data_IF_908736702885
#
_entry.id   IF_908736702885
#
_cell.length_a   1.000
_cell.length_b   1.000
_cell.length_c   1.000
_cell.angle_alpha   90.00
_cell.angle_beta   90.00
_cell.angle_gamma   90.00
#
_symmetry.space_group_name_H-M   'P 1'
#
loop_
_entity.id
_entity.type
_entity.pdbx_description
1 polymer ?
#
# COMPACT_ATOMS: atom_id res chain seq x y z
N UNK A 1 -17.97 -2.97 -12.72
CA UNK A 1 -17.05 -3.39 -11.84
C UNK A 1 -17.19 -4.92 -10.91
N UNK A 2 -16.86 -5.49 -11.12
CA UNK A 2 -16.71 -6.84 -10.31
C UNK A 2 -15.70 -6.40 -8.92
N UNK A 3 -16.32 -6.07 -8.08
CA UNK A 3 -15.99 -6.08 -6.71
C UNK A 3 -15.69 -7.17 -5.92
N UNK A 4 -15.87 -8.09 -6.24
CA UNK A 4 -15.74 -9.82 -5.82
C UNK A 4 -14.34 -10.13 -5.59
N UNK A 5 -13.19 -9.51 -7.35
CA UNK A 5 -11.84 -9.94 -6.81
C UNK A 5 -11.11 -8.39 -7.02
N UNK A 6 -10.32 -8.33 -5.82
CA UNK A 6 -9.65 -6.83 -6.11
C UNK A 6 -8.21 -7.67 -6.78
N UNK A 7 -8.04 -6.83 -7.46
CA UNK A 7 -7.00 -7.32 -8.36
C UNK A 7 -5.67 -6.69 -7.82
N UNK A 8 -4.56 -7.69 -7.65
CA UNK A 8 -3.45 -7.44 -7.05
C UNK A 8 -2.62 -7.97 -8.35
N UNK A 9 -2.15 -6.92 -8.93
CA UNK A 9 -1.30 -6.95 -9.53
C UNK A 9 0.25 -6.38 -9.99
N UNK A 10 1.23 -6.13 -10.30
CA UNK A 10 2.61 -5.23 -10.25
C UNK A 10 2.35 -3.67 -10.29
N UNK A 11 1.09 -3.26 -11.16
CA UNK A 11 0.92 -1.93 -11.50
C UNK A 11 -0.46 -1.23 -9.94
N UNK A 12 -1.17 -2.03 -9.76
CA UNK A 12 -1.71 -1.94 -8.73
C UNK A 12 -1.03 -1.50 -7.03
N UNK A 13 0.01 -2.91 -7.28
CA UNK A 13 1.04 -3.06 -6.30
C UNK A 13 2.13 -1.55 -5.97
N UNK A 14 2.90 -0.68 -7.35
CA UNK A 14 3.35 0.25 -7.66
C UNK A 14 2.67 1.42 -7.13
N UNK A 15 1.31 1.39 -6.99
CA UNK A 15 0.74 2.86 -6.49
C UNK A 15 0.20 2.77 -5.03
N UNK A 16 -0.28 1.40 -4.91
CA UNK A 16 0.11 1.30 -3.33
C UNK A 16 1.42 1.87 -2.54
N UNK A 17 2.65 1.14 -2.98
CA UNK A 17 3.97 1.69 -2.52
C UNK A 17 3.83 3.52 -2.43
N UNK A 18 3.58 3.51 -3.92
CA UNK A 18 3.97 5.31 -3.65
C UNK A 18 2.89 5.51 -2.77
N UNK A 19 1.52 5.58 -2.66
CA UNK A 19 0.77 5.69 -1.39
C UNK A 19 1.33 5.68 -0.12
N UNK A 20 1.74 4.30 0.14
CA UNK A 20 2.36 4.52 1.46
C UNK A 20 3.51 5.15 1.64
N UNK A 21 4.02 5.50 0.79
CA UNK A 21 5.76 6.40 0.84
C UNK A 21 5.02 7.89 0.87
N UNK A 22 3.98 8.38 0.34
CA UNK A 22 3.52 9.76 0.70
C UNK A 22 2.83 9.77 2.21
N UNK A 23 1.84 8.92 1.93
CA UNK A 23 1.78 8.79 3.76
C UNK A 23 2.64 9.28 4.86
N UNK A 24 3.53 8.28 4.82
CA UNK A 24 4.85 8.44 5.64
C UNK A 24 5.46 10.12 5.74
N UNK A 25 5.70 10.53 4.82
CA UNK A 25 6.52 11.59 4.11
C UNK A 25 5.38 12.43 5.41
N UNK A 26 4.16 12.46 5.50
CA UNK A 26 3.23 12.83 5.96
C UNK A 26 3.67 12.67 7.30
N UNK A 27 4.43 12.28 8.57
CA UNK A 27 4.37 12.05 9.62
C UNK A 27 6.06 12.96 9.79
N UNK A 28 6.73 13.64 8.42
CA UNK A 28 7.94 14.51 8.35
C UNK A 28 8.85 14.12 8.26
N UNK A 29 8.91 12.88 7.72
CA UNK A 29 10.36 12.28 7.23
C UNK A 29 10.71 12.25 6.10
N UNK A 30 12.22 12.59 6.20
CA UNK A 30 12.69 13.50 4.77
C UNK A 30 13.99 13.17 4.31
N UNK A 31 14.44 12.89 2.95
CA UNK A 31 15.75 12.60 2.91
C UNK A 31 16.53 11.87 2.43
N UNK A 32 17.35 10.58 3.30
CA UNK A 32 17.96 9.53 3.25
C UNK A 32 17.34 8.01 3.45
N UNK A 33 15.97 8.66 5.29
CA UNK A 33 15.32 8.04 6.07
C UNK A 33 13.85 7.69 5.25
N UNK A 34 13.35 8.73 4.08
CA UNK A 34 12.07 8.38 3.59
C UNK A 34 12.87 7.58 2.16
N UNK A 35 13.84 7.55 1.75
CA UNK A 35 14.93 6.58 0.29
C UNK A 35 14.63 4.99 0.93
N UNK A 36 15.28 5.06 2.30
CA UNK A 36 15.44 3.75 3.07
C UNK A 36 13.68 3.35 3.61
N UNK A 37 13.02 4.11 4.17
CA UNK A 37 11.41 3.03 4.29
C UNK A 37 10.94 2.73 2.81
N UNK A 38 10.75 3.97 1.76
CA UNK A 38 10.54 3.14 0.55
C UNK A 38 11.14 2.01 -0.18
N UNK A 39 12.47 2.03 0.01
CA UNK A 39 13.04 0.51 -0.28
C UNK A 39 12.48 -0.61 -0.03
N UNK A 40 12.38 -0.59 1.52
CA UNK A 40 12.04 -1.54 2.72
C UNK A 40 10.49 -1.79 2.58
N UNK A 41 9.20 -0.89 2.43
CA UNK A 41 8.05 -1.08 1.64
C UNK A 41 8.11 -1.70 0.30
N UNK A 42 8.73 -0.99 -0.73
CA UNK A 42 8.90 -1.86 -1.90
C UNK A 42 8.54 -3.09 -1.60
N UNK A 43 9.96 -3.79 -1.00
CA UNK A 43 10.76 -5.01 -1.07
C UNK A 43 9.54 -5.82 0.18
N UNK A 44 8.96 -5.36 1.10
CA UNK A 44 8.56 -6.11 1.72
C UNK A 44 6.89 -6.63 1.35
N UNK A 45 6.58 -5.43 -0.13
CA UNK A 45 5.07 -5.60 -0.49
C UNK A 45 5.49 -6.69 -1.79
N UNK A 46 6.84 -6.28 -2.21
CA UNK A 46 6.91 -7.38 -3.58
C UNK A 46 7.08 -8.62 -2.89
N UNK A 47 7.69 -8.99 -1.59
CA UNK A 47 7.76 -10.30 -1.27
C UNK A 47 6.49 -10.84 -0.72
N UNK A 48 5.69 -9.96 -0.18
CA UNK A 48 4.01 -10.85 -0.16
C UNK A 48 3.30 -10.92 -1.16
N UNK A 49 3.52 -9.82 -2.51
CA UNK A 49 2.68 -10.28 -3.17
C UNK A 49 3.47 -11.57 -4.08
N UNK A 50 4.63 -11.70 -4.21
CA UNK A 50 5.26 -13.35 -4.70
C UNK A 50 4.83 -14.23 -3.16
N UNK A 51 4.49 -14.48 -2.27
CA UNK A 51 4.53 -14.93 -1.44
C UNK A 51 2.57 -15.53 -1.62
N UNK A 52 1.63 -15.08 -2.31
CA UNK A 52 0.72 -15.32 -2.77
C UNK A 52 0.59 -16.35 -3.66
N UNK A 53 1.51 -16.04 -4.71
CA UNK A 53 2.07 -17.21 -5.91
C UNK A 53 2.56 -18.08 -5.19
N UNK A 54 2.89 -18.22 -3.95
CA UNK A 54 4.17 -19.65 -4.05
C UNK A 54 3.43 -20.55 -3.14
N UNK A 55 2.05 -19.70 -1.84
CA UNK A 55 1.43 -20.37 -0.72
C UNK A 55 -0.01 -20.26 -0.95
N UNK A 56 -0.67 -20.95 -1.61
CA UNK A 56 -1.88 -20.84 -2.16
C UNK A 56 -3.04 -20.59 -0.96
N UNK A 57 -2.31 -21.23 0.52
CA UNK A 57 -3.54 -21.26 1.19
C UNK A 57 -3.45 -19.47 2.11
N UNK A 58 -2.20 -18.84 1.80
CA UNK A 58 -2.57 -17.76 2.62
C UNK A 58 -2.50 -16.52 1.36
N UNK A 59 -3.10 -16.64 -0.17
CA UNK A 59 -3.50 -16.28 -0.84
C UNK A 59 -4.55 -15.16 -0.13
N UNK A 60 -5.64 -15.45 0.43
CA UNK A 60 -6.52 -14.79 0.84
C UNK A 60 -6.14 -13.67 1.58
N UNK A 61 -5.44 -14.29 2.61
CA UNK A 61 -4.67 -13.61 3.49
C UNK A 61 -4.22 -12.27 2.88
N UNK A 62 -3.55 -12.74 2.34
CA UNK A 62 -2.64 -11.57 1.68
C UNK A 62 -3.42 -10.39 0.92
N UNK A 63 -4.45 -10.76 0.30
CA UNK A 63 -5.66 -10.36 -0.86
C UNK A 63 -6.25 -9.56 0.45
N UNK A 64 -6.72 -9.64 1.55
CA UNK A 64 -7.36 -8.72 2.75
C UNK A 64 -6.52 -7.90 3.17
N UNK A 65 -5.31 -8.39 2.92
CA UNK A 65 -3.88 -7.35 3.66
C UNK A 65 -3.94 -5.86 2.87
N UNK A 66 -3.64 -6.24 1.58
CA UNK A 66 -3.23 -5.36 0.49
C UNK A 66 -4.83 -4.86 0.17
N UNK A 67 -5.72 -5.15 0.72
CA UNK A 67 -7.08 -4.22 0.33
C UNK A 67 -7.31 -3.78 1.35
N UNK A 68 -6.75 -3.89 3.13
CA UNK A 68 -6.71 -2.80 4.28
C UNK A 68 -6.27 -2.03 3.73
N UNK A 69 -4.92 -2.04 3.36
CA UNK A 69 -3.81 -0.74 3.14
C UNK A 69 -4.40 -0.21 2.16
N UNK A 70 -5.16 -0.49 0.75
CA UNK A 70 -5.46 0.40 0.30
C UNK A 70 -6.71 0.89 0.72
N UNK A 71 -7.29 0.26 1.10
CA UNK A 71 -8.90 1.28 2.50
C UNK A 71 -8.41 2.27 3.23
N UNK A 72 -6.99 2.04 3.77
CA UNK A 72 -6.33 3.05 4.70
C UNK A 72 -5.92 4.03 4.26
N UNK A 73 -5.28 3.90 3.54
CA UNK A 73 -4.67 4.46 2.50
C UNK A 73 -5.78 6.06 2.16
N UNK A 74 -6.81 5.28 0.89
CA UNK A 74 -7.72 5.71 0.51
C UNK A 74 -8.25 7.00 1.75
N UNK A 75 -8.73 6.34 2.84
CA UNK A 75 -9.57 6.83 4.22
C UNK A 75 -8.54 8.31 4.53
N UNK A 76 -6.76 8.28 5.07
CA UNK A 76 -6.14 8.56 5.38
C UNK A 76 -6.19 10.08 4.55
N UNK A 77 -6.37 9.95 2.63
CA UNK A 77 -6.07 10.85 1.60
C UNK A 77 -7.22 11.60 1.70
N UNK A 78 -8.30 10.97 1.88
CA UNK A 78 -9.65 12.06 2.24
C UNK A 78 -9.46 12.80 3.65
N UNK A 79 -8.39 12.15 4.80
CA UNK A 79 -8.76 13.09 5.91
C UNK A 79 -7.57 14.07 5.89
N UNK A 80 -6.91 14.23 5.20
CA UNK A 80 -5.55 15.01 4.86
C UNK A 80 -6.19 15.73 3.92
N UNK A 81 -6.77 15.81 2.84
CA UNK A 81 -7.84 16.47 2.06
C UNK A 81 -8.54 17.91 2.59
N UNK A 82 -9.44 16.64 3.59
CA UNK A 82 -10.88 17.53 4.29
C UNK A 82 -9.82 18.59 5.25
N UNK A 83 -8.83 18.12 5.89
CA UNK A 83 -7.82 19.05 6.71
C UNK A 83 -7.30 20.35 5.91
N UNK A 84 -6.91 20.27 5.02
CA UNK A 84 -6.28 21.43 4.30
C UNK A 84 -7.24 22.34 3.75
N UNK A 85 -8.81 22.02 3.86
CA UNK A 85 -10.19 23.13 3.02
C UNK A 85 -10.78 23.67 4.30
N UNK A 86 -10.32 23.18 5.54
CA UNK A 86 -11.31 23.38 6.85
C UNK A 86 -9.85 24.78 7.38
#
# INVERSE_FOLDING_TARGET
>A
MDLDHFVLNPTTLLVLIFGLVEYIKGFGMRGNSLRAASMVLGVTLAVAYRLREAAPDWAGWIEMAFFGLAAGLAASGVYDFLKNRL
#
